data_IF_335057772294
#
_entry.id   IF_335057772294
#
_cell.length_a   1.000
_cell.length_b   1.000
_cell.length_c   1.000
_cell.angle_alpha   90.00
_cell.angle_beta   90.00
_cell.angle_gamma   90.00
#
_symmetry.space_group_name_H-M   'P 1'
#
loop_
_entity.id
_entity.type
_entity.pdbx_description
1 polymer ?
#
# COMPACT_ATOMS: atom_id res chain seq x y z
N UNK A 1 42.59 -5.24 -22.14
CA UNK A 1 41.83 -6.19 -23.13
C UNK A 1 40.34 -6.25 -23.96
N UNK A 2 39.57 -6.03 -24.66
CA UNK A 2 38.62 -5.68 -24.92
C UNK A 2 37.96 -6.51 -25.66
N UNK A 3 37.15 -7.36 -25.57
CA UNK A 3 36.68 -8.43 -26.01
C UNK A 3 35.05 -7.86 -27.02
N UNK A 4 36.37 -8.70 -28.44
CA UNK A 4 35.43 -8.02 -29.46
C UNK A 4 34.08 -9.30 -29.50
N UNK A 5 32.86 -9.10 -29.32
CA UNK A 5 31.54 -9.61 -30.00
C UNK A 5 31.40 -10.19 -30.93
N UNK A 6 31.73 -11.27 -31.53
CA UNK A 6 31.93 -11.60 -32.99
C UNK A 6 30.20 -12.32 -32.91
N UNK A 7 29.46 -11.37 -33.68
CA UNK A 7 28.02 -11.63 -34.16
C UNK A 7 28.06 -12.54 -35.48
N UNK A 8 27.52 -14.10 -35.42
CA UNK A 8 27.59 -15.42 -36.55
C UNK A 8 26.47 -14.91 -37.35
N UNK A 9 27.21 -15.32 -38.59
CA UNK A 9 26.08 -15.09 -39.92
C UNK A 9 24.36 -15.69 -40.11
N UNK A 10 24.40 -16.60 -38.76
CA UNK A 10 22.84 -16.70 -38.74
C UNK A 10 21.93 -15.91 -38.26
N UNK A 11 22.60 -14.90 -37.57
CA UNK A 11 22.11 -13.68 -37.17
C UNK A 11 21.41 -12.68 -38.02
N UNK A 12 21.92 -12.89 -39.13
CA UNK A 12 21.82 -11.70 -40.24
C UNK A 12 20.96 -12.33 -41.52
N UNK A 13 20.13 -14.31 -40.86
CA UNK A 13 18.99 -14.44 -41.78
C UNK A 13 17.68 -14.31 -41.28
N UNK A 14 17.92 -13.54 -40.09
CA UNK A 14 16.42 -13.15 -39.64
C UNK A 14 15.40 -12.07 -40.02
N UNK A 15 15.90 -11.93 -41.50
CA UNK A 15 15.27 -10.52 -42.01
C UNK A 15 14.46 -11.00 -42.60
N UNK A 16 14.27 -12.45 -43.46
CA UNK A 16 13.56 -12.84 -44.40
C UNK A 16 11.99 -13.54 -43.50
N UNK A 17 12.77 -13.80 -42.24
CA UNK A 17 11.44 -15.11 -40.91
C UNK A 17 10.55 -14.04 -40.91
N UNK A 18 11.46 -13.02 -40.46
CA UNK A 18 10.34 -11.60 -39.80
C UNK A 18 9.28 -11.54 -40.81
N UNK A 19 9.85 -10.96 -42.28
CA UNK A 19 9.34 -10.14 -43.50
C UNK A 19 8.31 -11.21 -43.73
N UNK A 20 8.21 -12.50 -43.96
CA UNK A 20 7.26 -13.55 -44.65
C UNK A 20 6.57 -13.95 -43.48
N UNK A 21 6.91 -13.99 -41.93
CA UNK A 21 6.06 -14.08 -40.69
C UNK A 21 4.78 -13.01 -40.92
N UNK A 22 5.38 -11.98 -40.48
CA UNK A 22 4.67 -10.42 -40.98
C UNK A 22 3.61 -10.50 -42.48
N UNK A 23 4.04 -10.76 -43.67
CA UNK A 23 3.36 -10.74 -44.63
C UNK A 23 2.54 -12.07 -44.62
N UNK A 24 2.69 -13.42 -44.13
CA UNK A 24 1.34 -14.30 -44.01
C UNK A 24 0.50 -13.86 -43.08
N UNK A 25 0.81 -12.84 -42.06
CA UNK A 25 0.05 -12.61 -40.23
C UNK A 25 -1.12 -11.39 -41.42
N UNK A 26 -0.65 -10.74 -42.20
CA UNK A 26 -1.47 -8.89 -42.83
C UNK A 26 -2.15 -9.71 -43.47
N UNK A 27 -2.11 -10.57 -44.65
CA UNK A 27 -2.59 -11.77 -45.50
C UNK A 27 -4.04 -12.21 -44.52
N UNK A 28 -3.57 -12.87 -43.41
CA UNK A 28 -5.01 -13.53 -43.02
C UNK A 28 -5.74 -12.63 -41.92
N UNK A 29 -4.83 -11.26 -41.80
CA UNK A 29 -5.25 -10.21 -41.58
C UNK A 29 -6.65 -9.43 -41.56
N UNK A 30 -6.30 -9.50 -43.48
CA UNK A 30 -7.19 -9.37 -44.47
C UNK A 30 -8.11 -10.09 -44.95
N UNK A 31 -8.14 -11.74 -45.07
CA UNK A 31 -8.65 -12.37 -45.15
C UNK A 31 -9.97 -12.49 -44.04
N UNK A 32 -9.53 -12.35 -43.12
CA UNK A 32 -10.16 -12.57 -41.62
C UNK A 32 -10.58 -10.77 -41.16
N UNK A 33 -11.02 -9.97 -41.89
CA UNK A 33 -10.80 -8.65 -40.90
C UNK A 33 -12.01 -8.54 -40.03
N UNK A 34 -13.00 -9.20 -40.23
CA UNK A 34 -14.61 -9.24 -38.99
C UNK A 34 -14.14 -9.82 -37.92
N UNK A 35 -13.27 -10.74 -38.30
CA UNK A 35 -12.65 -11.53 -36.76
C UNK A 35 -11.81 -10.30 -35.87
N UNK A 36 -10.51 -9.82 -36.79
CA UNK A 36 -9.65 -8.74 -36.45
C UNK A 36 -10.60 -7.49 -35.79
N UNK A 37 -11.58 -7.67 -36.19
CA UNK A 37 -12.18 -6.18 -35.65
C UNK A 37 -12.95 -7.13 -34.32
N UNK A 38 -13.91 -7.84 -34.20
CA UNK A 38 -14.30 -8.58 -32.84
C UNK A 38 -13.26 -8.77 -32.04
N UNK A 39 -12.12 -9.00 -32.42
CA UNK A 39 -10.75 -9.46 -31.25
C UNK A 39 -10.33 -8.11 -30.62
N UNK A 40 -10.45 -7.32 -31.18
CA UNK A 40 -10.11 -5.78 -31.24
C UNK A 40 -10.65 -5.41 -30.35
N UNK A 41 -12.39 -5.34 -30.39
CA UNK A 41 -13.31 -4.54 -29.73
C UNK A 41 -13.11 -5.62 -28.54
N UNK A 42 -13.09 -6.33 -28.25
CA UNK A 42 -12.89 -6.98 -26.77
C UNK A 42 -11.71 -6.91 -26.33
N UNK A 43 -10.99 -6.88 -26.58
CA UNK A 43 -9.37 -6.05 -26.26
C UNK A 43 -9.39 -4.97 -25.53
N UNK A 44 -10.17 -3.82 -26.54
CA UNK A 44 -10.36 -2.67 -26.14
C UNK A 44 -11.52 -2.26 -24.83
N UNK A 45 -12.66 -3.49 -24.83
CA UNK A 45 -13.58 -3.27 -23.75
C UNK A 45 -13.22 -4.07 -22.44
N UNK A 46 -12.04 -5.32 -22.61
CA UNK A 46 -10.98 -5.48 -21.39
C UNK A 46 -9.93 -4.60 -20.88
N UNK A 47 -9.79 -3.54 -21.67
CA UNK A 47 -8.73 -2.77 -21.46
C UNK A 47 -9.34 -1.79 -20.55
N UNK A 48 -10.47 -1.47 -21.40
CA UNK A 48 -11.14 -0.14 -20.68
C UNK A 48 -11.88 -0.58 -19.43
N UNK A 49 -12.43 -1.57 -19.32
CA UNK A 49 -12.70 -2.41 -17.75
C UNK A 49 -11.57 -2.47 -16.90
N UNK A 50 -10.55 -3.04 -17.03
CA UNK A 50 -9.28 -2.94 -16.49
C UNK A 50 -8.90 -1.64 -15.96
N UNK A 51 -8.91 -0.77 -17.11
CA UNK A 51 -7.92 0.69 -16.21
C UNK A 51 -9.28 1.47 -15.72
N UNK A 52 -10.83 1.15 -16.04
CA UNK A 52 -11.70 1.73 -15.17
C UNK A 52 -11.54 1.74 -13.54
N UNK A 53 -11.86 0.27 -13.81
CA UNK A 53 -11.67 -0.52 -12.19
C UNK A 53 -9.96 -0.16 -11.29
N UNK A 54 -9.12 0.12 -12.11
CA UNK A 54 -7.71 0.47 -11.75
C UNK A 54 -7.56 1.68 -11.16
N UNK A 55 -8.15 2.49 -12.52
CA UNK A 55 -8.65 4.63 -12.70
C UNK A 55 -9.47 4.79 -10.99
N UNK A 56 -11.01 3.60 -10.64
CA UNK A 56 -11.75 4.17 -10.08
C UNK A 56 -11.05 4.05 -8.50
N UNK A 57 -10.32 2.92 -8.53
CA UNK A 57 -9.13 2.26 -6.72
C UNK A 57 -8.68 3.52 -6.75
N UNK A 58 -7.99 3.88 -7.41
CA UNK A 58 -6.85 5.28 -7.40
C UNK A 58 -7.29 6.58 -7.10
N UNK A 59 -8.88 6.81 -7.54
CA UNK A 59 -9.47 7.67 -7.30
C UNK A 59 -9.42 7.84 -5.54
N UNK A 60 -10.48 6.62 -5.27
CA UNK A 60 -11.10 6.65 -3.97
C UNK A 60 -9.79 6.82 -2.99
N UNK A 61 -8.83 6.05 -3.47
CA UNK A 61 -7.64 6.18 -2.45
C UNK A 61 -7.43 8.02 -2.43
N UNK A 62 -6.95 8.47 -3.68
CA UNK A 62 -5.87 9.74 -3.62
C UNK A 62 -7.15 10.52 -2.91
N UNK A 63 -8.84 10.74 -3.04
CA UNK A 63 -9.49 11.51 -2.15
C UNK A 63 -9.71 11.15 -1.18
N UNK A 64 -9.92 10.23 -0.24
CA UNK A 64 -9.58 9.36 0.97
C UNK A 64 -8.13 10.27 1.52
N UNK A 65 -7.27 9.99 1.11
CA UNK A 65 -5.62 10.62 1.65
C UNK A 65 -5.86 12.21 1.46
N UNK A 66 -6.68 13.10 0.78
CA UNK A 66 -6.55 14.37 0.78
C UNK A 66 -8.10 14.95 2.09
N UNK A 67 -8.97 14.05 2.18
CA UNK A 67 -9.81 14.13 3.43
C UNK A 67 -9.27 14.03 4.79
N UNK A 68 -8.57 12.77 4.95
CA UNK A 68 -7.93 13.02 5.78
C UNK A 68 -6.65 14.14 6.33
N UNK A 69 -5.98 14.28 5.38
CA UNK A 69 -4.90 15.31 5.42
C UNK A 69 -4.91 16.05 6.77
N UNK A 70 -6.22 17.15 6.82
CA UNK A 70 -6.17 17.89 8.09
C UNK A 70 -6.23 17.21 9.06
N UNK A 71 -6.99 16.26 9.47
CA UNK A 71 -7.46 15.73 10.33
C UNK A 71 -6.30 15.35 11.33
N UNK A 72 -5.29 14.55 10.72
CA UNK A 72 -4.09 13.86 10.95
C UNK A 72 -3.17 15.08 11.13
N UNK A 73 -3.03 15.64 10.76
CA UNK A 73 -2.23 17.30 11.31
C UNK A 73 -2.26 17.78 12.50
N UNK A 74 -3.96 17.49 12.64
CA UNK A 74 -4.24 18.05 13.85
C UNK A 74 -3.68 16.85 14.96
N UNK A 75 -4.15 15.51 14.62
CA UNK A 75 -3.53 14.53 15.59
C UNK A 75 -2.17 14.29 15.61
N UNK A 76 -1.02 14.60 14.86
CA UNK A 76 0.30 14.68 14.99
C UNK A 76 0.61 15.86 16.21
N UNK A 77 0.24 17.17 15.69
CA UNK A 77 0.30 18.16 16.72
C UNK A 77 0.03 18.19 18.03
N UNK A 78 -1.25 17.29 18.49
CA UNK A 78 -1.41 17.08 19.77
C UNK A 78 -0.57 15.72 20.21
N UNK A 79 -0.21 14.47 19.19
CA UNK A 79 0.38 13.98 19.95
C UNK A 79 2.14 14.17 20.34
N UNK A 80 2.27 15.44 19.83
CA UNK A 80 3.95 16.01 19.56
C UNK A 80 3.58 17.26 20.66
N UNK A 81 2.36 17.68 21.26
CA UNK A 81 2.48 18.90 22.12
C UNK A 81 3.19 18.31 23.74
N UNK A 82 3.92 18.81 24.16
CA UNK A 82 4.55 18.53 25.73
C UNK A 82 3.44 18.98 26.53
N UNK A 83 2.67 19.39 26.60
CA UNK A 83 1.53 19.03 27.80
C UNK A 83 0.25 18.42 26.76
N UNK A 84 -0.65 17.53 27.48
CA UNK A 84 -1.91 17.05 27.30
C UNK A 84 -2.39 18.04 26.42
N UNK A 85 -3.25 18.15 25.29
CA UNK A 85 -3.96 18.61 24.70
C UNK A 85 -5.59 18.89 25.56
N UNK A 86 -6.35 19.79 25.59
CA UNK A 86 -7.94 19.85 25.42
C UNK A 86 -8.44 18.82 25.71
N UNK A 87 -9.08 18.02 26.60
CA UNK A 87 -9.33 17.05 26.23
C UNK A 87 -10.43 16.70 25.51
N UNK A 88 -11.56 17.87 24.79
CA UNK A 88 -12.13 18.05 24.06
C UNK A 88 -12.11 18.45 22.71
N UNK A 89 -10.22 18.67 22.44
CA UNK A 89 -9.94 19.22 21.20
C UNK A 89 -9.52 17.58 20.38
N UNK A 90 -9.22 16.68 21.64
CA UNK A 90 -8.62 15.27 21.33
C UNK A 90 -9.89 14.69 20.68
N UNK A 91 -10.99 14.38 21.82
CA UNK A 91 -12.05 13.69 21.52
C UNK A 91 -12.97 14.15 20.15
N UNK A 92 -12.66 15.41 19.68
CA UNK A 92 -13.06 15.39 18.28
C UNK A 92 -12.21 15.66 16.99
N UNK A 93 -10.73 15.42 17.62
CA UNK A 93 -9.49 14.24 16.97
C UNK A 93 -10.30 12.89 16.71
N UNK A 94 -10.14 12.61 17.50
CA UNK A 94 -10.82 11.08 17.71
C UNK A 94 -12.01 10.32 16.43
N UNK A 95 -12.94 11.22 16.94
CA UNK A 95 -14.29 11.43 16.34
C UNK A 95 -14.16 11.90 14.74
N UNK A 96 -13.28 12.33 14.28
CA UNK A 96 -13.10 12.55 13.12
C UNK A 96 -12.66 11.72 12.35
N UNK A 97 -11.26 11.33 12.69
CA UNK A 97 -10.51 9.71 12.38
C UNK A 97 -11.62 8.58 12.32
N UNK A 98 -12.35 8.04 13.74
CA UNK A 98 -13.03 7.27 13.15
C UNK A 98 -14.49 7.29 12.72
N UNK A 99 -14.53 8.52 12.21
CA UNK A 99 -15.77 8.67 11.18
C UNK A 99 -14.72 8.65 10.21
N UNK A 100 -13.70 8.62 9.53
CA UNK A 100 -12.79 8.67 7.81
C UNK A 100 -12.95 7.08 8.36
N UNK A 101 -12.37 6.45 9.16
CA UNK A 101 -12.02 4.64 8.92
C UNK A 101 -13.23 4.18 9.08
N UNK A 102 -14.43 4.36 8.88
CA UNK A 102 -15.89 3.62 8.73
C UNK A 102 -16.18 4.83 7.19
N UNK A 103 -16.09 5.32 6.43
CA UNK A 103 -16.10 5.56 5.40
C UNK A 103 -15.43 5.13 4.30
N UNK A 104 -14.29 5.03 4.98
CA UNK A 104 -13.24 4.35 3.98
C UNK A 104 -12.26 3.20 4.48
N UNK A 105 -12.89 1.79 5.11
CA UNK A 105 -12.38 1.15 5.30
C UNK A 105 -11.49 0.35 4.62
N UNK A 106 -11.33 0.19 3.57
CA UNK A 106 -10.45 -0.45 2.64
C UNK A 106 -9.38 0.56 2.08
N UNK A 107 -9.25 1.72 2.62
CA UNK A 107 -7.87 2.28 2.00
C UNK A 107 -6.80 2.58 2.97
N UNK A 108 -5.66 2.96 2.65
CA UNK A 108 -5.10 3.16 3.06
C UNK A 108 -4.70 4.53 3.73
N UNK A 109 -5.93 5.34 3.75
CA UNK A 109 -5.81 6.06 4.58
C UNK A 109 -6.45 5.82 5.96
N UNK A 110 -7.83 4.84 6.06
CA UNK A 110 -8.35 4.09 7.31
C UNK A 110 -7.30 3.75 8.25
N UNK A 111 -5.99 3.00 7.43
CA UNK A 111 -4.64 2.43 8.12
C UNK A 111 -4.32 3.09 9.01
N UNK A 112 -3.61 5.00 8.65
CA UNK A 112 -2.95 5.66 9.12
C UNK A 112 -4.20 6.54 9.98
N UNK A 113 -4.95 6.74 9.73
CA UNK A 113 -6.17 7.30 10.72
C UNK A 113 -6.43 6.23 12.18
N UNK A 114 -6.55 4.65 12.05
CA UNK A 114 -6.48 3.82 12.75
C UNK A 114 -5.30 3.67 13.70
N UNK A 115 -3.70 4.03 12.64
CA UNK A 115 -2.84 4.64 13.85
C UNK A 115 -2.85 5.56 14.23
N UNK A 116 -2.95 6.77 14.50
CA UNK A 116 -3.39 7.64 15.32
C UNK A 116 -4.26 7.52 16.21
N UNK A 117 -5.81 7.24 16.28
CA UNK A 117 -6.45 6.83 17.34
C UNK A 117 -5.79 5.65 18.07
N UNK A 118 -4.93 5.03 17.62
CA UNK A 118 -4.22 3.92 19.01
C UNK A 118 -3.04 5.05 19.79
N UNK A 119 -2.54 5.70 18.68
CA UNK A 119 -1.20 6.66 19.72
C UNK A 119 -1.95 7.38 20.36
N UNK A 120 -3.31 8.55 20.10
CA UNK A 120 -4.19 8.98 21.01
C UNK A 120 -4.84 8.32 21.83
N UNK A 121 -4.77 7.00 21.61
CA UNK A 121 -5.20 5.94 23.46
C UNK A 121 -4.17 5.95 24.07
N UNK A 122 -2.90 5.45 23.41
CA UNK A 122 -2.00 5.51 24.24
C UNK A 122 -1.66 6.85 25.19
N UNK A 123 -1.65 7.77 24.43
CA UNK A 123 -1.35 9.24 25.58
C UNK A 123 -2.29 8.92 26.36
N UNK A 124 -3.69 9.07 26.46
CA UNK A 124 -4.74 9.07 27.49
C UNK A 124 -4.99 7.95 28.35
N UNK A 125 -3.34 6.89 28.30
CA UNK A 125 -3.42 6.07 29.00
C UNK A 125 -4.09 4.47 28.95
N UNK A 126 -5.03 5.03 28.08
CA UNK A 126 -5.88 3.91 27.66
C UNK A 126 -5.18 2.74 26.48
N UNK A 127 -4.48 1.79 27.52
CA UNK A 127 -3.67 1.07 26.46
C UNK A 127 -4.67 0.06 26.03
N UNK A 128 -5.55 -0.46 26.56
CA UNK A 128 -6.01 -1.55 25.93
C UNK A 128 -6.62 -1.32 24.74
N UNK A 129 -7.36 0.46 24.80
CA UNK A 129 -7.91 0.28 23.56
C UNK A 129 -6.40 0.65 22.72
N UNK A 130 -5.62 1.10 23.25
CA UNK A 130 -4.55 1.52 22.27
C UNK A 130 -3.93 -0.12 21.11
N UNK A 131 -3.84 -0.30 21.47
CA UNK A 131 -3.46 -2.51 21.66
C UNK A 131 -4.68 -2.96 20.95
N UNK A 132 -5.58 -2.61 20.87
CA UNK A 132 -6.97 -3.31 20.11
C UNK A 132 -6.78 -2.28 18.81
N UNK A 133 -6.48 -0.94 18.59
CA UNK A 133 -6.79 -0.43 17.64
C UNK A 133 -5.39 -0.94 16.45
N UNK A 134 -3.92 -1.30 17.34
CA UNK A 134 -3.18 -1.86 16.61
C UNK A 134 -3.07 -3.33 15.79
N UNK A 135 -3.88 -3.85 16.31
CA UNK A 135 -3.70 -5.41 16.43
C UNK A 135 -5.27 -4.86 15.06
N UNK A 136 -6.07 -4.29 15.02
CA UNK A 136 -7.04 -4.26 14.16
C UNK A 136 -6.09 -4.22 13.03
N UNK A 137 -5.60 -2.96 12.61
CA UNK A 137 -4.72 -2.09 11.93
C UNK A 137 -3.88 -3.21 11.06
N UNK A 138 -3.33 -3.91 12.17
CA UNK A 138 -2.56 -5.12 11.65
C UNK A 138 -2.95 -5.92 11.06
N UNK A 139 -3.95 -6.37 11.30
CA UNK A 139 -4.83 -8.17 11.09
C UNK A 139 -5.89 -7.45 9.67
N UNK A 140 -6.06 -5.30 9.40
CA UNK A 140 -6.73 -5.80 8.23
C UNK A 140 -5.69 -4.97 7.45
N UNK A 141 -4.24 -4.98 7.24
CA UNK A 141 -3.24 -4.76 6.75
C UNK A 141 -3.17 -5.44 5.38
N UNK A 142 -3.96 -5.23 3.74
CA UNK A 142 -3.43 -5.77 2.60
C UNK A 142 -2.06 -5.11 2.37
N UNK A 143 -0.82 -6.76 2.51
CA UNK A 143 -0.08 -7.11 1.56
C UNK A 143 0.68 -5.87 0.89
N UNK A 144 1.10 -5.20 1.47
CA UNK A 144 2.19 -3.91 1.32
C UNK A 144 2.56 -4.02 2.25
N UNK A 145 3.59 -4.88 2.25
CA UNK A 145 5.01 -4.71 3.46
C UNK A 145 5.68 -2.83 3.12
N UNK A 146 5.22 -2.30 4.51
CA UNK A 146 5.21 -0.81 4.29
C UNK A 146 6.11 -0.52 5.93
N UNK A 147 6.63 0.97 5.80
CA UNK A 147 7.36 1.52 7.09
C UNK A 147 6.11 1.72 8.40
N UNK A 148 4.80 1.28 7.50
CA UNK A 148 3.29 1.63 8.77
C UNK A 148 3.41 0.38 9.40
N UNK A 149 3.82 -0.79 8.93
CA UNK A 149 3.43 -1.93 9.21
C UNK A 149 4.33 -2.37 10.93
N UNK A 150 5.50 -1.54 10.53
CA UNK A 150 6.75 -1.43 11.79
C UNK A 150 6.17 -0.58 12.91
N UNK A 151 5.79 0.28 12.48
CA UNK A 151 5.40 1.94 13.02
C UNK A 151 3.69 0.67 14.24
N UNK A 152 2.97 -0.14 13.68
CA UNK A 152 1.94 -0.93 13.98
C UNK A 152 2.27 -2.10 15.14
N UNK A 153 3.34 -2.45 14.62
CA UNK A 153 3.59 -3.39 15.86
C UNK A 153 4.35 -2.91 16.80
N UNK A 154 5.41 -1.94 16.74
CA UNK A 154 6.35 -1.18 17.61
C UNK A 154 5.01 -0.56 18.65
N UNK A 155 4.27 0.35 17.94
CA UNK A 155 2.44 0.76 18.93
C UNK A 155 2.35 -0.24 19.45
N UNK A 156 2.01 -1.34 18.87
CA UNK A 156 1.05 -2.29 19.81
C UNK A 156 2.03 -3.44 20.97
N UNK A 157 3.81 -2.99 20.74
CA UNK A 157 4.04 -3.28 21.98
C UNK A 157 4.79 -2.21 22.76
N UNK A 158 4.62 -1.01 22.45
CA UNK A 158 4.51 0.22 23.51
C UNK A 158 3.04 0.15 24.45
N UNK A 159 1.84 -0.22 23.92
CA UNK A 159 0.54 -0.51 24.67
C UNK A 159 0.48 -1.08 25.57
N UNK A 160 1.23 -2.77 25.47
CA UNK A 160 1.49 -3.78 25.81
C UNK A 160 2.33 -3.73 27.23
N UNK A 161 3.46 -3.11 26.94
CA UNK A 161 4.39 -2.53 27.76
C UNK A 161 4.14 -1.48 29.19
N UNK A 162 3.11 -0.52 28.49
CA UNK A 162 2.90 0.39 29.23
C UNK A 162 1.42 0.04 30.18
N UNK A 163 1.05 -0.78 29.80
CA UNK A 163 -0.48 -2.04 30.21
C UNK A 163 0.73 -3.00 30.90
N UNK A 164 1.64 -3.03 31.34
CA UNK A 164 2.15 -4.61 31.79
C UNK A 164 2.56 -6.05 31.44
N UNK A 165 2.16 -5.65 30.19
CA UNK A 165 2.25 -7.09 29.42
C UNK A 165 3.53 -7.37 28.89
N UNK A 166 4.47 -7.37 30.22
CA UNK A 166 5.85 -7.33 29.47
C UNK A 166 6.13 -8.54 28.28
N UNK A 167 4.93 -9.49 28.50
CA UNK A 167 5.06 -11.39 27.65
C UNK A 167 5.18 -10.94 26.21
N UNK A 168 3.56 -10.05 26.20
CA UNK A 168 3.03 -9.45 25.16
C UNK A 168 3.91 -8.62 24.36
N UNK A 169 4.27 -7.53 25.13
CA UNK A 169 5.42 -6.43 24.24
C UNK A 169 6.40 -7.26 23.93
N UNK A 170 7.35 -8.08 24.08
CA UNK A 170 8.16 -8.66 23.62
C UNK A 170 8.07 -9.74 22.27
N UNK A 171 6.85 -10.38 22.11
CA UNK A 171 6.60 -11.15 21.16
C UNK A 171 6.41 -9.19 20.10
N UNK A 172 5.80 -8.65 20.66
CA UNK A 172 5.42 -8.04 19.62
C UNK A 172 6.44 -7.22 19.60
N UNK A 173 7.51 -6.43 19.71
CA UNK A 173 9.12 -5.77 19.87
C UNK A 173 9.71 -7.04 18.92
N UNK A 174 9.39 -8.41 18.63
CA UNK A 174 10.23 -9.64 17.73
C UNK A 174 9.85 -9.33 16.68
N UNK A 175 8.37 -9.23 16.77
CA UNK A 175 7.47 -9.00 15.38
C UNK A 175 8.60 -7.72 14.76
N UNK A 176 8.14 -6.33 15.15
CA UNK A 176 8.87 -5.14 14.54
C UNK A 176 9.89 -5.41 14.36
N UNK A 177 10.79 -5.77 14.73
CA UNK A 177 12.42 -6.28 14.54
C UNK A 177 12.29 -7.47 13.69
N UNK A 178 11.73 -8.33 13.34
CA UNK A 178 12.26 -9.37 12.45
C UNK A 178 11.54 -8.49 10.82
N UNK A 179 10.37 -7.88 11.35
CA UNK A 179 9.80 -7.14 9.76
C UNK A 179 10.90 -6.16 9.71
N UNK A 180 11.22 -5.55 10.36
CA UNK A 180 12.58 -4.43 9.84
C UNK A 180 13.67 -5.26 9.18
N UNK A 181 13.87 -6.44 9.79
CA UNK A 181 15.41 -6.98 9.68
C UNK A 181 15.06 -7.85 8.04
N UNK A 182 14.47 -8.53 7.68
CA UNK A 182 13.80 -9.55 6.47
C UNK A 182 12.84 -8.35 5.33
N UNK A 183 11.88 -7.56 5.97
CA UNK A 183 11.31 -6.63 4.97
C UNK A 183 11.85 -5.26 4.23
N UNK A 184 12.14 -4.56 5.46
CA UNK A 184 12.27 -3.09 5.15
C UNK A 184 14.09 -3.43 4.81
N UNK A 185 14.31 -4.27 4.59
CA UNK A 185 16.19 -4.72 4.12
C UNK A 185 16.03 -5.14 2.61
N UNK A 186 14.63 -6.01 2.40
CA UNK A 186 14.76 -6.45 0.49
C UNK A 186 13.78 -4.94 -0.51
N UNK A 187 13.11 -4.36 0.03
CA UNK A 187 12.82 -3.44 -0.61
C UNK A 187 13.85 -2.24 -0.59
N UNK A 188 14.86 -1.90 0.20
CA UNK A 188 15.71 -1.22 -0.30
C UNK A 188 16.89 -1.49 -0.83
N UNK A 189 16.96 -3.11 -0.79
CA UNK A 189 17.60 -3.71 -2.57
C UNK A 189 17.10 -3.16 -3.55
N UNK A 190 15.44 -3.52 -3.51
CA UNK A 190 14.27 -3.25 -5.25
C UNK A 190 14.53 -2.22 -5.59
N UNK A 191 14.99 -1.12 -4.58
CA UNK A 191 14.31 0.15 -4.98
C UNK A 191 15.22 1.03 -5.91
N UNK A 192 16.80 -0.03 -6.45
CA UNK A 192 17.94 0.74 -6.96
C UNK A 192 17.58 0.56 -8.38
#
# INVERSE_FOLDING_TARGET
MTRKIKYTRKDLKSPDEFISTLSRTTLWMKENSSTVLVVLAVVLLASGGVFGTLSYIRWQETKAARDLWPNMNRAREALQAPNVTDSVQLEQIEQSLSAHVNMHPDTRAALFATYYLGSIAYRRGDYDRSAAQFRSAIAGGKEQVSVMDFLLREGLAQALEAKGDLDGAQKAYAEAVAFARGELRTQAWMGH
#
